data_IF_624520576456
#
_entry.id   IF_624520576456
#
_cell.length_a   1.000
_cell.length_b   1.000
_cell.length_c   1.000
_cell.angle_alpha   90.00
_cell.angle_beta   90.00
_cell.angle_gamma   90.00
#
_symmetry.space_group_name_H-M   'P 1'
#
loop_
_entity.id
_entity.type
_entity.pdbx_description
1 polymer ?
#
# COMPACT_ATOMS: atom_id res chain seq x y z
N UNK A 1 -29.20 -28.39 10.12
CA UNK A 1 -29.09 -27.10 9.25
C UNK A 1 -27.44 -27.57 8.37
N UNK A 2 -28.23 -28.03 7.45
CA UNK A 2 -26.93 -28.89 6.62
C UNK A 2 -25.62 -27.84 6.27
N UNK A 3 -24.33 -27.89 7.03
CA UNK A 3 -23.31 -27.25 6.82
C UNK A 3 -22.80 -27.51 5.18
N UNK A 4 -23.11 -25.94 4.54
CA UNK A 4 -22.28 -26.27 3.24
C UNK A 4 -20.96 -26.56 3.07
N UNK A 5 -20.60 -26.74 2.07
CA UNK A 5 -19.10 -27.00 1.67
C UNK A 5 -17.96 -26.14 2.77
N UNK A 6 -17.20 -26.45 2.98
CA UNK A 6 -16.27 -25.47 3.95
C UNK A 6 -15.51 -24.52 3.26
N UNK A 7 -15.72 -23.28 3.67
CA UNK A 7 -15.22 -21.60 2.58
C UNK A 7 -13.90 -22.02 2.07
N UNK A 8 -13.64 -21.47 0.99
CA UNK A 8 -12.44 -21.94 -0.22
C UNK A 8 -12.28 -23.21 0.01
N UNK A 9 -13.11 -24.24 0.42
CA UNK A 9 -12.49 -25.59 -0.54
C UNK A 9 -12.87 -25.80 -1.95
N UNK A 10 -12.44 -26.81 -2.91
CA UNK A 10 -13.02 -26.93 -4.06
C UNK A 10 -13.97 -26.98 -4.22
N UNK A 11 -14.80 -27.55 -3.48
CA UNK A 11 -16.35 -28.00 -3.07
C UNK A 11 -17.02 -26.88 -2.71
N UNK A 12 -16.65 -25.56 -2.41
CA UNK A 12 -17.02 -24.32 -1.98
C UNK A 12 -17.05 -23.52 -3.08
N UNK A 13 -15.95 -23.75 -4.08
CA UNK A 13 -15.36 -22.83 -4.77
C UNK A 13 -15.92 -22.89 -6.32
N UNK A 14 -17.01 -24.29 -6.50
CA UNK A 14 -17.91 -24.83 -7.54
C UNK A 14 -19.43 -25.21 -7.13
N UNK A 15 -19.52 -24.73 -6.08
CA UNK A 15 -21.11 -24.66 -5.66
C UNK A 15 -21.36 -23.59 -6.33
N UNK A 16 -23.18 -23.65 -6.53
CA UNK A 16 -23.75 -22.64 -6.93
C UNK A 16 -23.86 -21.66 -5.89
N UNK A 17 -23.35 -20.29 -6.59
CA UNK A 17 -23.59 -19.18 -5.69
C UNK A 17 -25.18 -19.01 -4.65
N UNK A 18 -24.49 -18.92 -3.32
CA UNK A 18 -25.37 -18.81 -2.03
C UNK A 18 -26.01 -17.64 -2.05
N UNK A 19 -27.41 -17.77 -2.45
CA UNK A 19 -28.16 -15.89 -1.72
C UNK A 19 -27.70 -15.48 -0.63
N UNK A 20 -27.75 -14.39 -0.65
CA UNK A 20 -27.27 -12.87 0.31
C UNK A 20 -27.38 -13.48 1.82
N UNK A 21 -26.90 -14.01 2.69
CA UNK A 21 -27.80 -13.53 4.08
C UNK A 21 -27.97 -12.96 4.51
N UNK A 22 -29.78 -12.52 4.90
CA UNK A 22 -30.75 -11.33 4.84
C UNK A 22 -29.50 -10.71 6.25
N UNK A 23 -29.19 -9.29 6.11
CA UNK A 23 -28.47 -8.52 7.05
C UNK A 23 -29.24 -8.20 8.15
N UNK A 24 -28.37 -9.04 9.87
CA UNK A 24 -29.01 -8.97 10.91
C UNK A 24 -29.85 -7.99 11.47
N UNK A 25 -31.41 -7.84 10.97
CA UNK A 25 -31.86 -7.13 11.75
C UNK A 25 -31.96 -6.80 13.27
N UNK A 26 -31.82 -5.47 13.60
CA UNK A 26 -31.65 -5.39 15.07
C UNK A 26 -32.73 -5.80 15.73
N UNK A 27 -33.38 -6.04 16.78
CA UNK A 27 -34.28 -6.85 17.19
C UNK A 27 -35.27 -5.51 17.56
N UNK A 28 -36.10 -5.95 16.80
CA UNK A 28 -37.65 -5.03 16.75
C UNK A 28 -37.72 -3.96 18.32
N UNK A 29 -37.13 -4.21 19.33
CA UNK A 29 -37.60 -3.35 20.78
C UNK A 29 -36.26 -2.48 20.28
N UNK A 30 -35.43 -2.14 19.36
CA UNK A 30 -34.35 -1.28 19.60
C UNK A 30 -35.18 -0.05 18.49
N UNK A 31 -35.02 -0.88 17.33
CA UNK A 31 -35.40 0.86 16.19
C UNK A 31 -36.75 1.09 16.57
N UNK A 32 -38.09 0.67 17.45
CA UNK A 32 -38.79 1.30 17.95
C UNK A 32 -38.48 2.46 19.19
N UNK A 33 -37.04 1.97 19.68
CA UNK A 33 -36.40 2.97 21.03
C UNK A 33 -36.27 4.52 20.19
N UNK A 34 -35.33 4.18 19.20
CA UNK A 34 -34.31 5.07 18.03
C UNK A 34 -35.34 5.88 17.75
N UNK A 35 -36.54 5.32 16.97
CA UNK A 35 -37.62 6.41 16.73
C UNK A 35 -38.71 6.88 17.57
N UNK A 36 -39.06 6.52 18.57
CA UNK A 36 -39.40 7.58 19.74
C UNK A 36 -38.77 8.56 20.07
N UNK A 37 -37.35 7.98 20.55
CA UNK A 37 -36.07 8.98 20.68
C UNK A 37 -36.40 10.28 19.65
N UNK A 38 -36.39 10.15 18.57
CA UNK A 38 -36.21 11.14 17.62
C UNK A 38 -37.14 11.85 17.18
N UNK A 39 -38.85 11.87 17.81
CA UNK A 39 -39.93 12.78 17.68
C UNK A 39 -40.17 13.36 18.46
N UNK A 40 -39.03 13.40 19.82
CA UNK A 40 -39.22 14.24 21.24
C UNK A 40 -38.17 15.50 21.26
N UNK A 41 -37.26 15.68 20.63
CA UNK A 41 -36.44 16.92 20.43
C UNK A 41 -37.11 17.96 19.82
N UNK A 42 -36.94 19.16 19.86
CA UNK A 42 -37.18 20.24 19.38
C UNK A 42 -36.02 20.62 18.74
N UNK A 43 -36.14 21.27 17.67
CA UNK A 43 -35.04 21.14 16.22
C UNK A 43 -33.74 21.52 16.34
N UNK A 44 -32.87 21.21 15.75
CA UNK A 44 -31.54 20.81 15.13
C UNK A 44 -30.51 21.81 16.33
N UNK A 45 -30.93 22.86 16.30
CA UNK A 45 -30.50 23.82 17.18
C UNK A 45 -30.60 24.09 19.03
N UNK A 46 -31.55 22.83 19.17
CA UNK A 46 -31.71 22.53 20.43
C UNK A 46 -30.54 21.23 20.64
N UNK A 47 -30.90 20.50 19.98
CA UNK A 47 -29.97 19.05 20.10
C UNK A 47 -28.05 19.62 19.99
N UNK A 48 -27.97 20.57 19.21
CA UNK A 48 -26.21 20.88 19.67
C UNK A 48 -25.91 21.71 20.99
N UNK A 49 -26.84 22.28 21.37
CA UNK A 49 -26.97 23.11 22.57
C UNK A 49 -26.64 22.33 23.97
N UNK A 50 -27.60 21.10 23.73
CA UNK A 50 -27.86 19.98 24.93
C UNK A 50 -26.48 19.24 24.97
N UNK A 51 -25.97 18.93 23.41
CA UNK A 51 -24.77 18.17 23.73
C UNK A 51 -23.57 18.75 24.26
N UNK A 52 -23.19 19.74 23.62
CA UNK A 52 -22.56 21.00 24.18
C UNK A 52 -22.80 21.50 25.87
N UNK A 53 -23.70 21.55 26.41
CA UNK A 53 -23.73 21.48 27.84
C UNK A 53 -23.66 20.50 28.33
N UNK A 54 -23.61 19.28 27.92
CA UNK A 54 -23.36 17.60 28.62
C UNK A 54 -21.96 17.64 28.44
N UNK A 55 -21.18 18.26 27.33
CA UNK A 55 -20.18 17.88 27.42
C UNK A 55 -19.03 18.78 28.43
N UNK A 56 -19.67 20.10 28.91
CA UNK A 56 -19.52 21.13 29.52
C UNK A 56 -19.63 20.62 30.99
N UNK A 57 -20.82 20.02 31.58
CA UNK A 57 -21.15 19.27 32.74
C UNK A 57 -20.36 18.40 32.67
N UNK A 58 -19.86 17.27 31.67
CA UNK A 58 -18.81 15.98 32.26
C UNK A 58 -17.70 16.33 32.94
N UNK A 59 -16.69 17.87 31.68
CA UNK A 59 -15.28 18.30 32.17
C UNK A 59 -15.85 18.71 33.51
N UNK A 60 -16.76 19.44 34.03
CA UNK A 60 -16.70 20.09 35.53
C UNK A 60 -17.45 18.77 36.58
N UNK A 61 -17.11 18.05 35.98
CA UNK A 61 -17.61 16.68 37.11
C UNK A 61 -16.61 16.06 37.87
N UNK A 62 -15.00 16.04 36.92
CA UNK A 62 -14.14 15.26 36.92
C UNK A 62 -13.10 16.61 37.81
N UNK A 63 -13.41 17.40 38.14
CA UNK A 63 -12.51 18.09 39.63
C UNK A 63 -13.19 18.21 40.52
N UNK A 64 -12.67 17.46 42.01
CA UNK A 64 -13.21 17.87 43.15
C UNK A 64 -12.04 17.22 43.42
N UNK A 65 -11.44 18.16 45.12
CA UNK A 65 -9.92 18.23 45.40
C UNK A 65 -10.34 17.02 46.58
N UNK A 66 -9.62 15.79 46.91
CA UNK A 66 -9.15 15.71 47.76
C UNK A 66 -8.39 14.54 47.99
N UNK A 67 -6.86 14.38 48.47
CA UNK A 67 -6.13 13.50 48.95
C UNK A 67 -4.40 14.15 49.34
N UNK A 68 -4.51 14.60 50.38
CA UNK A 68 -2.89 14.93 51.38
C UNK A 68 -2.44 13.72 51.23
N UNK A 69 -0.76 14.22 50.86
CA UNK A 69 0.43 13.25 51.13
C UNK A 69 1.50 14.31 51.82
N UNK A 70 1.11 14.30 52.90
CA UNK A 70 2.44 14.38 53.69
C UNK A 70 3.91 14.76 53.38
N UNK A 71 4.04 15.92 54.44
CA UNK A 71 5.21 16.42 54.19
C UNK A 71 6.46 15.90 55.64
N UNK A 72 7.54 16.04 55.55
CA UNK A 72 8.24 16.38 56.23
C UNK A 72 9.55 17.21 56.00
N UNK A 73 9.30 17.99 56.90
CA UNK A 73 10.12 19.35 57.02
C UNK A 73 11.57 19.22 57.01
N UNK A 74 12.32 19.74 55.91
CA UNK A 74 14.05 20.39 56.40
C UNK A 74 14.10 21.60 56.32
N UNK A 75 14.11 22.64 56.97
CA UNK A 75 15.16 23.51 57.01
C UNK A 75 15.29 24.90 55.75
N UNK A 76 15.16 25.70 55.93
CA UNK A 76 15.19 26.87 54.86
C UNK A 76 16.64 27.32 54.43
N UNK A 77 16.23 27.62 52.84
CA UNK A 77 17.18 28.78 52.77
C UNK A 77 16.52 28.59 51.20
N UNK A 78 16.15 30.16 50.69
CA UNK A 78 15.22 30.44 49.82
C UNK A 78 16.13 29.98 48.55
N UNK A 79 15.77 29.34 47.30
CA UNK A 79 16.34 29.02 45.74
C UNK A 79 15.98 30.16 44.92
N UNK A 80 17.22 31.12 45.45
CA UNK A 80 17.46 31.84 44.11
C UNK A 80 17.85 31.16 42.51
N UNK A 81 17.11 31.97 41.84
CA UNK A 81 17.09 30.90 40.39
C UNK A 81 18.73 31.15 40.09
N UNK A 82 18.92 29.86 39.70
CA UNK A 82 20.39 29.63 39.39
C UNK A 82 20.40 30.39 37.37
N UNK A 83 21.56 30.81 37.50
CA UNK A 83 22.01 31.60 36.12
C UNK A 83 22.39 31.03 34.89
N UNK A 84 22.55 30.97 33.57
CA UNK A 84 22.77 30.37 32.48
C UNK A 84 24.52 30.49 32.78
N UNK A 85 24.97 28.92 32.58
CA UNK A 85 26.46 28.61 32.39
C UNK A 85 26.97 29.27 31.27
N UNK A 86 27.64 29.49 31.64
CA UNK A 86 28.82 31.08 30.45
C UNK A 86 29.65 29.62 29.50
N UNK A 87 29.11 30.20 28.02
CA UNK A 87 29.89 29.64 26.95
C UNK A 87 31.76 30.14 26.55
N UNK A 88 32.35 29.49 26.72
CA UNK A 88 33.69 29.76 26.71
C UNK A 88 33.98 31.09 24.96
N UNK A 89 34.01 32.18 25.80
CA UNK A 89 34.58 33.39 25.09
C UNK A 89 36.17 33.06 24.18
N UNK A 90 36.22 33.15 22.91
CA UNK A 90 37.53 33.12 21.95
C UNK A 90 37.81 34.16 22.02
N UNK A 91 39.29 34.88 22.98
CA UNK A 91 39.75 36.30 22.94
C UNK A 91 40.02 36.31 21.45
N UNK A 92 39.90 37.21 20.43
CA UNK A 92 40.48 37.51 19.34
C UNK A 92 41.99 38.65 19.20
N UNK A 93 42.57 38.29 19.87
CA UNK A 93 44.36 39.47 20.22
C UNK A 93 44.36 40.19 19.44
N UNK A 94 44.41 41.53 19.31
CA UNK A 94 44.60 42.42 18.57
C UNK A 94 45.86 42.83 17.84
N UNK A 95 45.95 42.47 16.25
CA UNK A 95 46.92 42.65 15.16
C UNK A 95 48.12 43.15 15.96
N UNK A 96 48.79 42.29 14.72
CA UNK A 96 50.70 42.29 14.40
C UNK A 96 50.40 41.98 13.08
N UNK A 97 51.38 43.08 12.51
CA UNK A 97 51.26 43.59 11.19
C UNK A 97 51.44 42.58 10.14
N UNK A 98 50.60 43.44 8.63
CA UNK A 98 50.25 42.82 7.54
C UNK A 98 51.68 42.48 6.92
N UNK A 99 52.14 40.86 6.12
CA UNK A 99 52.79 40.78 5.46
C UNK A 99 52.44 41.41 3.52
N UNK A 100 53.52 42.36 3.25
CA UNK A 100 53.08 42.53 1.76
C UNK A 100 53.02 41.36 0.73
N UNK A 101 52.00 41.49 0.21
CA UNK A 101 52.03 40.42 -0.77
C UNK A 101 52.93 40.84 -2.10
N UNK A 102 54.33 40.42 -2.89
CA UNK A 102 54.29 41.09 -3.95
C UNK A 102 53.31 39.63 -4.66
N UNK A 103 52.64 40.79 -5.59
CA UNK A 103 51.86 40.00 -6.51
C UNK A 103 52.52 40.33 -7.98
N UNK A 104 53.64 38.74 -8.60
CA UNK A 104 53.59 38.80 -10.18
C UNK A 104 52.30 38.99 -11.04
N UNK A 105 52.83 40.03 -11.69
CA UNK A 105 51.86 40.13 -12.88
C UNK A 105 51.40 39.02 -13.53
N UNK A 106 51.11 38.23 -13.47
CA UNK A 106 50.54 36.96 -14.25
C UNK A 106 49.00 37.19 -14.38
N UNK A 107 48.26 37.61 -15.32
CA UNK A 107 46.99 38.01 -15.88
C UNK A 107 45.74 36.93 -15.09
N UNK A 108 45.19 37.08 -14.06
CA UNK A 108 43.76 36.89 -13.62
C UNK A 108 42.72 37.84 -13.96
N UNK A 109 42.02 37.82 -15.40
CA UNK A 109 40.68 38.24 -15.55
C UNK A 109 39.58 37.82 -14.85
N UNK A 110 39.87 38.91 -13.79
CA UNK A 110 38.34 38.48 -13.13
C UNK A 110 37.09 38.55 -13.96
N UNK A 111 36.29 37.60 -14.34
CA UNK A 111 34.98 37.83 -14.67
C UNK A 111 33.88 38.48 -14.14
N UNK A 112 33.36 39.44 -14.40
CA UNK A 112 32.24 40.16 -13.68
C UNK A 112 31.54 39.02 -13.54
N UNK A 113 30.34 39.31 -12.32
CA UNK A 113 29.55 38.05 -11.95
C UNK A 113 28.38 37.77 -12.69
N UNK A 114 28.25 38.88 -13.51
CA UNK A 114 27.14 38.89 -15.32
C UNK A 114 27.93 37.30 -15.91
N UNK A 115 29.08 37.33 -16.38
CA UNK A 115 29.66 36.29 -16.89
C UNK A 115 29.72 35.31 -16.65
N UNK A 116 30.01 35.04 -14.75
CA UNK A 116 29.96 34.08 -14.07
C UNK A 116 28.84 33.36 -13.90
N UNK A 117 27.34 34.00 -13.76
CA UNK A 117 25.92 33.81 -14.15
C UNK A 117 25.58 33.31 -15.10
N UNK A 118 26.43 33.52 -17.04
CA UNK A 118 26.08 33.32 -17.81
C UNK A 118 26.69 31.33 -17.91
N UNK A 119 27.91 31.60 -17.49
CA UNK A 119 28.47 30.06 -17.41
C UNK A 119 27.83 29.23 -16.94
N UNK A 120 27.22 29.61 -15.16
CA UNK A 120 26.58 28.89 -14.52
C UNK A 120 24.97 27.91 -15.90
N UNK A 121 24.67 29.18 -16.01
CA UNK A 121 23.01 28.94 -17.16
C UNK A 121 23.45 28.67 -17.98
N UNK A 122 24.97 28.36 -18.75
CA UNK A 122 25.40 27.51 -20.15
C UNK A 122 25.82 25.99 -20.12
N UNK A 123 26.22 26.02 -18.49
CA UNK A 123 26.38 24.61 -18.35
C UNK A 123 25.15 23.69 -17.33
N UNK A 124 24.14 24.50 -16.60
CA UNK A 124 22.86 23.82 -16.62
C UNK A 124 21.96 23.86 -17.99
N UNK A 125 22.36 24.39 -18.68
CA UNK A 125 21.80 23.66 -20.34
C UNK A 125 22.08 22.90 -20.69
N UNK A 126 23.60 22.53 -20.66
CA UNK A 126 24.36 21.83 -21.47
C UNK A 126 24.21 20.52 -20.61
N UNK A 127 23.74 20.44 -19.21
CA UNK A 127 23.45 19.04 -18.77
C UNK A 127 22.56 19.06 -18.58
N UNK A 128 21.09 19.80 -18.98
CA UNK A 128 20.05 19.14 -19.06
C UNK A 128 19.76 18.74 -20.74
N UNK A 129 20.90 19.27 -21.56
CA UNK A 129 20.51 18.48 -22.84
C UNK A 129 21.66 17.20 -22.96
N UNK A 130 22.39 17.28 -22.07
CA UNK A 130 22.89 15.66 -22.11
C UNK A 130 21.99 14.50 -21.62
N UNK A 131 21.53 15.11 -20.32
CA UNK A 131 20.33 14.09 -19.46
C UNK A 131 19.38 13.97 -20.61
N UNK A 132 18.69 15.10 -21.45
CA UNK A 132 17.66 14.85 -22.13
C UNK A 132 17.92 13.47 -23.48
N UNK A 133 19.76 13.70 -24.17
CA UNK A 133 19.93 13.17 -25.14
C UNK A 133 19.73 11.56 -24.09
N UNK A 134 20.32 11.29 -23.46
CA UNK A 134 20.48 10.23 -22.62
C UNK A 134 18.95 9.66 -22.65
N UNK A 135 18.03 10.48 -21.90
CA UNK A 135 16.70 9.52 -21.83
C UNK A 135 16.63 9.68 -23.41
N UNK A 136 16.55 10.09 -24.50
CA UNK A 136 16.39 10.26 -25.66
C UNK A 136 17.07 8.76 -26.03
N UNK A 137 18.39 8.75 -25.69
CA UNK A 137 19.08 7.35 -25.71
C UNK A 137 18.36 5.84 -25.04
N UNK A 138 18.04 6.32 -23.70
CA UNK A 138 17.50 5.02 -23.15
C UNK A 138 16.04 4.55 -23.79
N UNK A 139 15.27 5.68 -24.30
CA UNK A 139 13.98 5.17 -24.89
C UNK A 139 14.46 4.88 -26.58
N UNK A 140 15.39 5.05 -27.06
CA UNK A 140 15.41 4.44 -28.40
C UNK A 140 16.43 3.13 -28.29
N UNK A 141 16.74 3.24 -27.28
CA UNK A 141 17.75 0.97 -26.40
C UNK A 141 17.07 0.17 -25.99
N UNK A 142 15.60 0.94 -25.67
CA UNK A 142 14.26 0.03 -25.20
C UNK A 142 14.52 -1.14 -26.46
N UNK A 143 14.74 -2.20 -25.83
CA UNK A 143 14.38 -3.31 -26.74
C UNK A 143 13.18 -3.58 -27.36
N UNK A 144 13.36 -3.85 -28.82
CA UNK A 144 12.08 -3.95 -29.39
C UNK A 144 11.88 -5.70 -28.58
N UNK A 145 10.93 -5.74 -27.65
CA UNK A 145 10.49 -6.84 -27.35
C UNK A 145 9.56 -7.69 -28.71
N UNK A 146 10.67 -8.80 -28.61
CA UNK A 146 9.67 -10.02 -29.70
C UNK A 146 8.59 -10.75 -28.46
N UNK A 147 7.48 -10.05 -28.93
CA UNK A 147 6.56 -11.03 -28.06
C UNK A 147 6.61 -11.93 -28.30
N UNK A 148 6.76 -13.19 -27.54
CA UNK A 148 6.66 -14.78 -27.21
C UNK A 148 4.78 -14.42 -27.54
N UNK A 149 4.57 -15.40 -28.39
CA UNK A 149 3.14 -15.51 -28.48
C UNK A 149 2.66 -15.77 -27.35
N UNK A 150 1.48 -15.40 -26.78
CA UNK A 150 0.54 -15.53 -25.79
C UNK A 150 0.47 -17.41 -25.25
N UNK A 151 1.56 -17.59 -24.06
CA UNK A 151 1.46 -19.46 -23.72
C UNK A 151 0.32 -19.40 -23.38
N UNK A 152 -0.87 -20.50 -23.71
CA UNK A 152 -1.85 -20.74 -23.01
C UNK A 152 -2.39 -20.42 -21.61
N UNK A 153 -3.06 -19.78 -21.10
CA UNK A 153 -2.72 -19.96 -19.30
C UNK A 153 -2.62 -21.39 -18.97
N UNK A 154 -1.38 -21.96 -17.94
CA UNK A 154 -1.58 -23.09 -17.33
C UNK A 154 -3.04 -23.12 -16.34
N UNK A 155 -4.27 -24.04 -16.72
CA UNK A 155 -4.95 -23.72 -15.77
C UNK A 155 -4.10 -24.61 -14.72
N UNK A 156 -3.85 -23.76 -13.37
CA UNK A 156 -4.08 -24.45 -12.55
C UNK A 156 -5.05 -24.92 -12.06
N UNK A 157 -5.17 -26.28 -11.40
CA UNK A 157 -6.28 -27.09 -11.52
C UNK A 157 -6.80 -26.75 -9.84
N UNK A 158 -7.67 -26.36 -9.47
CA UNK A 158 -8.83 -25.29 -8.25
C UNK A 158 -8.13 -23.72 -7.94
N UNK A 159 -7.70 -23.66 -9.14
CA UNK A 159 -7.64 -22.36 -9.21
C UNK A 159 -8.64 -21.42 -9.17
N UNK A 160 -8.68 -20.27 -8.87
CA UNK A 160 -9.53 -19.03 -8.85
C UNK A 160 -10.34 -18.29 -9.97
N UNK A 161 -9.15 -18.22 -10.66
CA UNK A 161 -9.27 -17.30 -12.13
C UNK A 161 -8.89 -18.55 -12.91
N UNK A 162 -9.59 -17.91 -14.35
CA UNK A 162 -10.51 -17.24 -14.96
C UNK A 162 -12.00 -17.52 -14.35
N UNK A 163 -12.29 -18.43 -14.01
CA UNK A 163 -13.46 -18.74 -13.49
C UNK A 163 -14.66 -17.21 -12.92
N UNK A 164 -13.49 -16.99 -11.83
CA UNK A 164 -14.06 -15.93 -10.79
C UNK A 164 -13.12 -14.60 -10.96
N UNK A 165 -13.80 -13.44 -11.02
CA UNK A 165 -12.78 -12.23 -10.62
C UNK A 165 -12.70 -12.17 -9.03
N UNK A 166 -11.43 -11.73 -8.79
CA UNK A 166 -11.27 -10.92 -7.69
C UNK A 166 -11.32 -9.58 -7.50
N UNK A 167 -11.92 -9.19 -6.59
CA UNK A 167 -11.99 -7.79 -5.96
C UNK A 167 -11.48 -7.17 -4.82
N UNK A 168 -10.32 -6.46 -4.69
CA UNK A 168 -9.46 -6.45 -3.62
C UNK A 168 -9.67 -4.87 -2.95
N UNK A 169 -9.89 -4.35 -1.39
CA UNK A 169 -9.73 -3.36 -0.86
C UNK A 169 -8.42 -3.17 -0.62
N UNK A 170 -7.27 -2.08 -0.51
CA UNK A 170 -5.91 -1.89 -0.34
C UNK A 170 -5.50 -1.17 1.03
N UNK A 171 -4.79 -1.59 1.66
CA UNK A 171 -4.10 -0.73 2.80
C UNK A 171 -3.68 -1.04 3.59
N UNK A 172 -3.37 -0.15 4.63
CA UNK A 172 -3.06 -0.05 6.18
C UNK A 172 -3.75 -0.11 6.94
N UNK A 173 -4.46 -1.00 7.83
CA UNK A 173 -5.70 -0.42 8.84
C UNK A 173 -4.96 0.53 9.53
N UNK A 174 -6.08 1.25 9.90
CA UNK A 174 -5.87 2.25 11.28
C UNK A 174 -5.07 3.85 10.45
N UNK A 175 -4.59 3.62 9.04
CA UNK A 175 -3.55 4.92 8.32
C UNK A 175 -4.54 5.34 6.94
N UNK A 176 -5.39 6.11 7.34
CA UNK A 176 -6.08 6.85 6.03
C UNK A 176 -5.26 7.42 5.25
N UNK A 177 -3.95 7.22 5.06
CA UNK A 177 -3.28 7.89 4.02
C UNK A 177 -2.37 6.86 3.17
N UNK A 178 -2.92 5.66 3.97
CA UNK A 178 -2.67 4.46 3.52
C UNK A 178 -3.34 2.74 2.26
N UNK A 179 -4.69 3.79 1.74
CA UNK A 179 -5.45 3.09 0.83
C UNK A 179 -7.02 2.86 1.75
N UNK A 180 -7.85 2.63 1.33
CA UNK A 180 -9.25 2.56 1.94
C UNK A 180 -9.52 1.90 3.16
N UNK A 181 -8.51 1.09 3.18
CA UNK A 181 -8.42 -0.35 4.62
C UNK A 181 -8.16 0.69 6.38
N UNK A 182 -7.61 2.14 5.28
CA UNK A 182 -7.09 2.52 6.84
C UNK A 182 -8.09 3.54 6.83
N UNK A 183 -9.46 4.13 6.15
CA UNK A 183 -10.60 4.64 6.39
C UNK A 183 -11.45 4.63 6.94
N UNK A 184 -11.76 3.46 6.96
CA UNK A 184 -13.39 2.56 7.36
C UNK A 184 -12.98 1.15 8.37
N UNK A 185 -14.18 1.08 9.71
CA UNK A 185 -14.06 -0.20 9.90
C UNK A 185 -14.13 -1.45 9.18
N UNK A 186 -13.75 -2.71 9.41
CA UNK A 186 -13.80 -4.01 8.56
C UNK A 186 -15.18 -4.19 8.12
N UNK A 187 -16.36 -4.12 9.01
CA UNK A 187 -17.63 -4.26 8.32
C UNK A 187 -18.12 -3.39 7.61
N UNK A 188 -18.08 -2.14 7.79
CA UNK A 188 -18.28 -0.61 6.93
C UNK A 188 -17.46 -1.42 5.40
N UNK A 189 -16.11 -1.61 4.97
CA UNK A 189 -15.29 -2.04 4.44
C UNK A 189 -15.54 -2.85 3.63
N UNK A 190 -16.48 -4.26 4.37
CA UNK A 190 -17.26 -5.16 4.13
C UNK A 190 -17.87 -5.00 3.05
N UNK A 191 -19.13 -4.35 3.64
CA UNK A 191 -20.64 -3.66 2.60
C UNK A 191 -19.86 -2.98 1.44
N UNK A 192 -19.44 -2.06 1.57
CA UNK A 192 -18.63 -1.08 0.42
C UNK A 192 -18.29 -2.49 -0.47
N UNK A 193 -17.47 -3.23 -0.40
CA UNK A 193 -17.07 -4.07 -1.45
C UNK A 193 -17.72 -5.00 -1.88
N UNK A 194 -18.61 -5.37 -1.11
CA UNK A 194 -19.89 -6.39 -1.50
C UNK A 194 -21.14 -5.27 -2.40
N UNK A 195 -20.98 -3.98 -2.56
CA UNK A 195 -21.66 -3.40 -3.43
C UNK A 195 -21.03 -2.70 -4.67
N UNK A 196 -19.02 -3.13 -4.73
CA UNK A 196 -18.87 -2.83 -5.52
C UNK A 196 -18.71 -4.07 -6.19
N UNK A 197 -18.42 -4.82 -5.39
CA UNK A 197 -18.66 -6.69 -6.66
C UNK A 197 -20.25 -6.66 -7.11
N UNK A 198 -20.70 -6.65 -6.80
CA UNK A 198 -22.56 -6.24 -7.24
C UNK A 198 -22.48 -5.78 -8.77
N UNK A 199 -21.82 -4.59 -8.37
CA UNK A 199 -21.63 -3.76 -9.81
C UNK A 199 -20.93 -4.36 -11.04
N UNK A 200 -20.04 -4.93 -10.64
CA UNK A 200 -19.53 -5.50 -11.30
C UNK A 200 -19.73 -6.79 -12.11
N UNK A 201 -20.78 -7.59 -11.06
CA UNK A 201 -21.20 -9.22 -11.34
C UNK A 201 -22.64 -8.37 -12.43
N UNK A 202 -23.04 -6.99 -11.81
CA UNK A 202 -24.02 -6.42 -13.06
C UNK A 202 -23.10 -5.96 -14.58
N UNK A 203 -21.94 -5.59 -14.76
CA UNK A 203 -21.37 -5.17 -15.99
C UNK A 203 -21.13 -6.48 -16.72
N UNK A 204 -20.48 -7.80 -15.70
CA UNK A 204 -20.36 -9.21 -16.56
C UNK A 204 -20.89 -10.01 -15.85
N UNK A 205 -22.15 -10.62 -16.11
CA UNK A 205 -22.81 -11.73 -15.02
C UNK A 205 -22.55 -13.09 -15.15
N UNK A 206 -21.49 -13.03 -16.53
CA UNK A 206 -20.98 -14.64 -16.86
C UNK A 206 -19.57 -14.87 -15.64
N UNK A 207 -19.42 -14.24 -15.05
CA UNK A 207 -18.01 -13.90 -13.95
C UNK A 207 -18.74 -13.72 -12.67
N UNK A 208 -18.76 -14.53 -11.49
CA UNK A 208 -18.52 -14.13 -10.05
C UNK A 208 -18.15 -13.67 -9.83
N UNK A 209 -18.07 -12.65 -8.93
CA UNK A 209 -16.89 -11.74 -8.05
C UNK A 209 -16.65 -12.39 -6.85
N UNK A 210 -15.04 -12.51 -6.44
CA UNK A 210 -14.82 -13.06 -5.08
C UNK A 210 -14.17 -11.60 -4.55
N UNK A 211 -14.39 -11.06 -3.27
CA UNK A 211 -13.93 -10.07 -2.41
C UNK A 211 -12.97 -10.61 -1.34
N UNK A 212 -12.13 -9.68 -1.66
CA UNK A 212 -10.62 -10.19 -0.05
C UNK A 212 -10.15 -8.58 0.23
N UNK A 213 -9.92 -8.98 1.63
CA UNK A 213 -9.05 -7.70 2.16
C UNK A 213 -7.21 -7.94 1.39
N UNK A 214 -6.81 -6.25 1.21
CA UNK A 214 -5.48 -6.42 0.57
C UNK A 214 -4.21 -5.82 1.72
N UNK A 215 -3.97 -6.23 2.76
CA UNK A 215 -3.03 -5.84 3.97
C UNK A 215 -1.65 -5.75 3.88
N UNK A 216 -0.94 -4.52 4.00
CA UNK A 216 0.41 -4.48 3.95
C UNK A 216 0.49 -4.99 5.21
N UNK A 217 1.60 -5.96 4.84
CA UNK A 217 2.13 -6.86 5.88
C UNK A 217 3.91 -6.51 6.28
N UNK A 218 4.20 -5.95 5.72
CA UNK A 218 5.48 -4.74 6.14
C UNK A 218 5.52 -3.59 5.46
N UNK A 219 5.82 -2.55 5.93
CA UNK A 219 5.72 -1.25 5.73
C UNK A 219 6.96 -0.45 5.43
N UNK A 220 7.42 -0.09 4.43
CA UNK A 220 8.28 0.76 3.78
C UNK A 220 8.19 1.88 4.62
N UNK A 221 9.44 2.45 5.06
CA UNK A 221 9.66 3.26 5.36
C UNK A 221 10.99 4.20 4.86
N UNK A 222 10.78 5.98 5.47
CA UNK A 222 11.72 6.73 4.90
C UNK A 222 13.12 6.25 5.64
N UNK A 223 13.35 6.19 7.09
CA UNK A 223 14.03 6.32 8.14
C UNK A 223 14.85 4.74 8.01
N UNK A 224 15.72 4.99 7.89
CA UNK A 224 16.63 3.18 8.50
C UNK A 224 15.79 2.78 9.80
N UNK A 225 15.54 1.02 9.87
CA UNK A 225 14.84 0.93 11.08
C UNK A 225 16.04 0.07 11.68
N UNK A 226 16.15 -0.70 12.98
CA UNK A 226 17.35 -1.45 13.82
C UNK A 226 17.96 -2.33 12.99
N UNK A 227 17.59 -2.96 12.23
CA UNK A 227 17.85 -3.94 11.34
C UNK A 227 18.37 -3.69 9.78
N UNK A 228 18.31 -2.39 9.68
CA UNK A 228 18.69 -1.95 8.55
C UNK A 228 17.76 -2.02 6.97
N UNK A 229 16.88 -3.02 7.91
CA UNK A 229 15.26 -3.53 6.32
C UNK A 229 14.68 -2.43 5.66
N UNK A 230 14.79 -1.03 6.59
CA UNK A 230 13.84 0.13 6.13
C UNK A 230 12.55 -0.93 6.05
N UNK A 231 11.74 -1.56 6.77
CA UNK A 231 10.48 -2.25 6.96
C UNK A 231 10.18 -2.36 8.30
N UNK A 232 8.45 -1.66 8.96
CA UNK A 232 7.99 -1.93 9.66
C UNK A 232 7.04 -2.78 9.54
N UNK A 233 7.29 -4.27 10.28
CA UNK A 233 5.96 -5.64 9.97
C UNK A 233 4.99 -4.81 10.32
N UNK A 234 3.80 -5.31 9.88
CA UNK A 234 2.18 -5.22 10.61
C UNK A 234 2.62 -6.51 12.11
N UNK A 235 1.99 -6.03 13.03
CA UNK A 235 1.52 -6.51 14.13
C UNK A 235 1.14 -7.68 13.98
N UNK A 236 1.55 -9.19 14.24
CA UNK A 236 0.55 -10.27 14.05
C UNK A 236 -0.63 -10.49 14.45
N UNK A 237 -1.01 -9.35 15.83
CA UNK A 237 -1.91 -9.17 16.70
C UNK A 237 -3.05 -8.33 15.45
N UNK A 238 -2.41 -7.67 14.70
CA UNK A 238 -3.36 -7.20 13.57
C UNK A 238 -3.55 -8.40 12.87
N UNK A 239 -2.51 -8.90 11.58
CA UNK A 239 -2.77 -9.71 11.07
C UNK A 239 -3.85 -10.94 11.27
N UNK A 240 -3.55 -11.62 12.43
CA UNK A 240 -4.40 -12.52 13.43
C UNK A 240 -6.03 -11.87 12.84
N UNK A 241 -6.57 -10.68 13.49
CA UNK A 241 -7.50 -9.52 13.37
C UNK A 241 -8.00 -9.92 12.41
N UNK A 242 -7.52 -9.95 10.85
CA UNK A 242 -7.87 -9.34 9.45
C UNK A 242 -8.04 -11.47 9.15
N UNK A 243 -7.15 -12.06 9.51
CA UNK A 243 -7.30 -13.68 9.22
C UNK A 243 -8.77 -13.83 9.77
N UNK A 244 -8.85 -13.70 11.13
CA UNK A 244 -10.47 -14.48 11.52
C UNK A 244 -11.47 -13.66 11.03
N UNK A 245 -11.04 -12.57 10.70
CA UNK A 245 -12.54 -11.53 10.09
C UNK A 245 -12.67 -12.28 8.89
N UNK A 246 -12.46 -12.86 8.21
CA UNK A 246 -11.73 -13.08 6.61
C UNK A 246 -12.22 -14.52 6.64
N UNK A 247 -11.66 -15.47 6.96
CA UNK A 247 -12.31 -16.67 7.55
C UNK A 247 -13.77 -16.36 8.16
N UNK A 248 -14.46 -15.41 9.24
CA UNK A 248 -15.49 -15.54 9.25
C UNK A 248 -16.72 -14.68 8.50
N UNK A 249 -16.25 -14.15 7.15
CA UNK A 249 -17.41 -13.51 6.66
C UNK A 249 -17.13 -14.19 5.25
N UNK A 250 -16.45 -15.55 4.86
CA UNK A 250 -16.11 -15.55 3.66
C UNK A 250 -15.12 -14.87 2.67
N UNK A 251 -14.50 -14.23 3.24
CA UNK A 251 -13.55 -13.40 2.07
C UNK A 251 -12.22 -13.71 2.00
N UNK A 252 -11.11 -13.44 0.92
CA UNK A 252 -10.46 -13.26 0.30
C UNK A 252 -9.26 -12.51 1.63
N UNK A 253 -7.60 -12.98 1.94
CA UNK A 253 -7.30 -11.87 2.29
C UNK A 253 -5.55 -12.52 1.60
N UNK A 254 -5.25 -11.24 1.52
CA UNK A 254 -3.71 -10.73 0.36
C UNK A 254 -2.70 -10.21 1.57
N UNK A 255 -1.71 -10.34 1.82
CA UNK A 255 -1.06 -10.07 2.23
C UNK A 255 0.20 -9.72 1.50
N UNK A 256 0.43 -7.67 1.78
CA UNK A 256 1.02 -7.26 0.93
C UNK A 256 2.63 -6.98 1.60
N UNK A 257 3.73 -7.41 0.45
CA UNK A 257 5.06 -7.10 1.35
C UNK A 257 5.33 -6.11 0.53
N UNK A 258 6.02 -5.15 1.30
CA UNK A 258 6.68 -3.86 0.75
C UNK A 258 8.17 -4.38 0.49
N UNK A 259 9.09 -5.27 1.09
CA UNK A 259 10.48 -6.15 0.96
C UNK A 259 11.43 -5.40 1.61
N UNK A 260 11.84 -4.40 1.35
CA UNK A 260 12.33 -2.86 1.65
C UNK A 260 13.87 -3.27 1.24
N UNK A 261 14.79 -3.70 2.03
CA UNK A 261 16.31 -4.40 2.34
C UNK A 261 16.63 -5.64 2.46
N UNK A 262 14.72 -6.40 2.57
CA UNK A 262 14.61 -7.91 3.27
C UNK A 262 14.80 -8.72 1.63
N UNK A 263 15.48 -9.82 1.48
CA UNK A 263 15.18 -10.80 0.70
C UNK A 263 13.89 -11.27 0.61
N UNK A 264 12.97 -11.83 -0.85
CA UNK A 264 12.08 -11.79 -0.51
C UNK A 264 11.86 -13.37 0.29
N UNK A 265 12.65 -14.13 0.50
CA UNK A 265 12.28 -15.67 1.17
C UNK A 265 12.11 -14.79 2.64
N UNK A 266 13.48 -13.77 2.98
CA UNK A 266 13.05 -13.64 4.61
C UNK A 266 11.43 -13.14 4.98
N UNK A 267 10.80 -12.19 4.18
CA UNK A 267 9.67 -11.52 4.07
C UNK A 267 8.50 -12.52 3.78
N UNK A 268 8.44 -13.68 3.25
CA UNK A 268 7.32 -14.65 2.74
C UNK A 268 7.39 -15.48 3.91
N UNK A 269 8.50 -15.96 4.28
CA UNK A 269 9.26 -17.23 5.55
C UNK A 269 8.48 -16.39 6.94
N UNK A 270 8.19 -14.96 7.26
CA UNK A 270 8.17 -14.55 7.91
C UNK A 270 5.87 -14.43 8.39
N UNK A 271 5.49 -14.64 6.46
CA UNK A 271 4.27 -14.84 7.02
C UNK A 271 4.03 -15.87 7.35
N UNK A 272 4.27 -17.59 6.78
CA UNK A 272 4.00 -18.50 6.57
C UNK A 272 2.85 -19.01 7.66
N UNK A 273 2.83 -18.50 9.21
CA UNK A 273 1.84 -18.88 9.47
C UNK A 273 0.24 -18.51 9.31
N UNK A 274 0.02 -17.80 8.41
CA UNK A 274 -1.04 -16.99 7.78
C UNK A 274 -1.44 -17.48 6.18
N UNK A 275 -0.13 -17.88 5.68
CA UNK A 275 0.15 -17.98 4.51
C UNK A 275 -0.88 -19.62 4.11
N UNK A 276 -0.47 -20.26 5.66
CA UNK A 276 -1.06 -21.93 5.33
C UNK A 276 -2.42 -22.12 5.54
N UNK A 277 -3.06 -20.78 5.48
CA UNK A 277 -5.00 -20.87 5.49
C UNK A 277 -5.18 -20.90 3.93
N UNK A 278 -6.03 -21.72 3.82
CA UNK A 278 -6.41 -22.00 2.60
C UNK A 278 -6.95 -20.46 1.33
N UNK A 279 -7.62 -19.24 2.49
CA UNK A 279 -8.03 -17.89 1.73
C UNK A 279 -6.89 -17.07 2.03
N UNK A 280 -5.77 -17.02 2.35
CA UNK A 280 -4.59 -16.14 2.14
C UNK A 280 -3.84 -16.46 1.74
N UNK A 281 -3.37 -14.98 0.47
CA UNK A 281 -2.99 -15.35 -1.07
C UNK A 281 -1.91 -14.14 -0.21
N UNK A 282 -0.79 -13.83 -1.74
CA UNK A 282 0.77 -13.01 -1.38
C UNK A 282 0.72 -11.96 -2.46
N UNK A 283 0.98 -10.77 -2.04
CA UNK A 283 0.83 -9.82 -3.11
C UNK A 283 2.24 -9.21 -2.93
N UNK A 284 3.15 -9.14 -3.86
CA UNK A 284 4.59 -8.43 -3.73
C UNK A 284 4.53 -6.77 -4.57
N UNK A 285 4.80 -6.00 -3.53
CA UNK A 285 5.05 -4.60 -3.92
C UNK A 285 6.64 -4.24 -4.65
N UNK A 286 6.69 -4.73 -5.57
CA UNK A 286 8.80 -4.00 -5.82
C UNK A 286 9.13 -2.93 -6.04
N UNK A 287 7.48 -1.81 -5.81
CA UNK A 287 8.08 -0.11 -5.79
C UNK A 287 8.97 -0.23 -4.71
N UNK A 288 9.01 -0.45 -3.29
CA UNK A 288 9.77 -0.24 -1.92
C UNK A 288 10.92 -1.78 -1.98
N UNK A 289 11.36 -2.61 -3.14
CA UNK A 289 11.96 -4.15 -2.67
C UNK A 289 13.73 -2.88 -3.25
N UNK A 290 14.07 -2.70 -2.56
CA UNK A 290 15.53 -1.66 -2.26
C UNK A 290 16.45 -2.24 -2.17
N UNK A 291 17.89 -1.94 -3.65
CA UNK A 291 18.86 -2.43 -2.96
C UNK A 291 20.12 -1.61 -2.15
N UNK A 292 21.06 -2.32 -1.73
CA UNK A 292 21.86 -1.61 -1.26
C UNK A 292 22.43 -0.27 -1.00
N UNK A 293 22.00 0.73 -0.50
CA UNK A 293 22.15 2.46 -0.73
C UNK A 293 20.82 3.08 -1.19
N UNK A 294 19.69 2.58 -1.61
CA UNK A 294 18.35 2.65 -1.83
C UNK A 294 17.50 3.33 -1.19
N UNK A 295 16.53 4.06 -0.60
CA UNK A 295 15.76 4.58 -0.39
C UNK A 295 14.26 4.67 -0.39
N UNK A 296 13.32 3.65 0.38
CA UNK A 296 12.05 3.98 -0.26
C UNK A 296 11.74 5.29 -0.35
N UNK A 297 10.65 5.75 -1.14
CA UNK A 297 10.13 6.60 -1.90
C UNK A 297 10.81 8.03 -2.27
N UNK A 298 12.61 7.62 -2.23
CA UNK A 298 13.51 8.33 -2.82
C UNK A 298 13.52 7.29 -4.29
N UNK A 299 13.41 6.19 -3.99
CA UNK A 299 13.74 5.16 -5.41
C UNK A 299 12.91 4.49 -5.55
N UNK A 300 12.91 3.85 -6.97
CA UNK A 300 11.58 3.14 -6.95
C UNK A 300 13.04 1.69 -7.12
N UNK A 301 12.44 1.03 -6.52
CA UNK A 301 12.26 -0.86 -6.45
C UNK A 301 12.22 -1.54 -7.16
N UNK A 302 13.02 -2.65 -7.23
CA UNK A 302 12.96 -3.53 -7.98
C UNK A 302 13.37 -4.96 -7.81
N UNK A 303 12.04 -5.70 -8.56
CA UNK A 303 12.29 -7.37 -8.24
C UNK A 303 12.91 -8.04 -9.65
N UNK A 304 13.66 -8.96 -9.45
CA UNK A 304 13.87 -9.89 -10.97
C UNK A 304 12.54 -10.76 -10.95
N UNK A 305 12.61 -11.28 -12.53
CA UNK A 305 11.72 -12.47 -12.94
C UNK A 305 12.36 -13.89 -12.34
N UNK A 306 12.92 -14.14 -11.55
CA UNK A 306 13.40 -15.07 -10.52
C UNK A 306 13.23 -14.82 -9.28
N UNK A 307 13.13 -13.52 -9.04
CA UNK A 307 12.53 -13.85 -7.14
C UNK A 307 11.15 -13.73 -7.30
N UNK A 308 10.22 -13.22 -8.60
CA UNK A 308 8.93 -13.57 -8.56
C UNK A 308 8.47 -15.02 -9.17
N UNK A 309 9.65 -15.87 -9.84
CA UNK A 309 9.59 -17.62 -9.97
C UNK A 309 9.87 -18.05 -8.40
N UNK A 310 10.50 -17.62 -7.98
CA UNK A 310 10.87 -18.20 -6.30
C UNK A 310 9.68 -17.64 -5.58
N UNK A 311 9.03 -16.92 -5.68
CA UNK A 311 7.73 -16.68 -5.07
C UNK A 311 6.61 -17.68 -5.40
N UNK A 312 6.07 -17.72 -6.45
CA UNK A 312 5.53 -18.76 -6.89
C UNK A 312 5.74 -20.09 -6.59
N UNK A 313 7.40 -20.66 -7.01
CA UNK A 313 7.90 -21.63 -5.91
C UNK A 313 7.75 -22.28 -4.90
N UNK A 314 7.83 -20.94 -3.78
CA UNK A 314 7.80 -21.53 -2.85
C UNK A 314 5.87 -21.31 -1.94
N UNK A 315 5.19 -20.88 -2.70
CA UNK A 315 3.14 -20.76 -2.73
C UNK A 315 3.26 -22.18 -3.03
N UNK A 316 3.41 -22.64 -4.05
CA UNK A 316 3.15 -24.21 -4.67
C UNK A 316 3.70 -25.23 -3.26
N UNK A 317 4.91 -24.85 -2.72
CA UNK A 317 5.22 -25.91 -1.94
C UNK A 317 4.51 -25.88 -0.65
N UNK A 318 4.37 -24.45 -0.17
CA UNK A 318 3.55 -24.22 0.87
C UNK A 318 2.14 -25.09 0.89
N UNK A 319 1.71 -25.19 -0.25
CA UNK A 319 0.03 -25.23 -0.52
C UNK A 319 0.06 -26.70 -0.46
N UNK A 320 1.07 -27.67 -1.27
CA UNK A 320 1.04 -28.56 -1.16
C UNK A 320 1.73 -29.69 0.03
N UNK A 321 2.35 -28.95 0.93
CA UNK A 321 2.87 -29.30 2.02
C UNK A 321 1.88 -29.35 3.07
N UNK A 322 0.49 -28.27 2.97
CA UNK A 322 -0.43 -27.59 3.99
C UNK A 322 -1.58 -28.27 3.23
N UNK A 323 -1.60 -29.07 2.14
CA UNK A 323 -3.07 -29.67 1.76
C UNK A 323 -3.78 -28.33 1.26
N UNK A 324 -3.91 -27.41 0.89
CA UNK A 324 -5.13 -26.26 1.27
C UNK A 324 -4.53 -25.76 -0.87
N UNK A 325 -5.50 -25.31 -1.53
CA UNK A 325 -5.64 -25.40 -2.80
C UNK A 325 -4.60 -24.29 -3.44
N UNK A 326 -4.69 -23.76 -4.36
CA UNK A 326 -3.57 -23.15 -5.00
C UNK A 326 -3.76 -21.61 -4.55
N UNK A 327 -2.27 -20.78 -4.37
CA UNK A 327 -2.33 -19.48 -3.94
C UNK A 327 -2.90 -18.50 -5.31
N UNK A 328 -2.88 -17.38 -5.06
CA UNK A 328 -2.59 -16.43 -6.02
C UNK A 328 -1.63 -15.52 -5.48
N UNK A 329 -0.94 -15.26 -6.41
CA UNK A 329 0.41 -14.50 -6.23
C UNK A 329 0.32 -13.16 -7.36
N UNK A 330 0.50 -11.84 -6.44
CA UNK A 330 -0.14 -10.82 -7.32
C UNK A 330 0.99 -10.07 -7.31
N UNK A 331 1.73 -9.34 -8.24
CA UNK A 331 2.85 -8.50 -8.35
C UNK A 331 2.28 -7.15 -8.86
N UNK A 332 2.75 -6.18 -8.27
CA UNK A 332 2.02 -5.01 -8.89
C UNK A 332 3.38 -4.51 -9.48
N UNK A 333 2.51 -3.34 -10.35
CA UNK A 333 3.50 -2.75 -10.91
C UNK A 333 2.98 -1.59 -11.82
N UNK A 334 3.84 -0.38 -12.11
CA UNK A 334 3.26 0.58 -12.62
C UNK A 334 4.46 1.43 -13.51
N UNK A 335 5.35 0.98 -13.43
CA UNK A 335 7.19 0.89 -14.25
C UNK A 335 7.50 0.04 -14.57
N UNK A 336 8.31 0.27 -15.98
CA UNK A 336 8.63 -1.31 -16.55
C UNK A 336 9.88 -1.59 -15.95
N UNK A 337 10.65 -0.94 -15.17
CA UNK A 337 11.99 -1.34 -14.20
C UNK A 337 11.57 -1.80 -13.05
N UNK A 338 10.51 -1.82 -12.29
CA UNK A 338 10.27 -2.39 -11.64
C UNK A 338 10.07 -4.17 -11.60
N UNK A 339 10.38 -4.79 -12.76
CA UNK A 339 10.81 -6.13 -12.56
C UNK A 339 11.71 -6.44 -13.90
N UNK A 340 13.17 -6.89 -13.52
CA UNK A 340 14.01 -7.15 -14.05
C UNK A 340 13.65 -8.39 -14.67
N UNK A 341 14.31 -8.45 -16.09
CA UNK A 341 14.26 -9.43 -17.31
C UNK A 341 12.62 -10.15 -17.30
N UNK A 342 11.63 -9.28 -17.14
CA UNK A 342 9.88 -9.64 -17.15
C UNK A 342 10.10 -10.39 -18.17
N UNK A 343 10.59 -10.29 -19.15
CA UNK A 343 10.47 -11.13 -20.27
C UNK A 343 10.45 -12.61 -19.66
N UNK A 344 11.62 -13.14 -19.33
CA UNK A 344 11.29 -14.46 -18.77
C UNK A 344 10.61 -14.93 -17.15
N UNK A 345 9.56 -14.28 -16.94
CA UNK A 345 8.58 -14.50 -16.38
C UNK A 345 8.12 -15.19 -16.56
N UNK A 346 7.29 -16.24 -16.14
CA UNK A 346 6.30 -17.60 -16.41
C UNK A 346 5.52 -18.07 -15.48
N UNK A 347 4.20 -18.20 -16.10
CA UNK A 347 3.58 -19.19 -15.16
C UNK A 347 4.12 -20.58 -14.01
N UNK A 348 4.11 -20.63 -13.34
CA UNK A 348 4.40 -21.92 -12.69
C UNK A 348 2.95 -22.68 -12.15
N UNK A 349 3.22 -24.21 -12.47
CA UNK A 349 1.46 -24.98 -12.46
C UNK A 349 1.38 -24.44 -10.59
N UNK A 350 0.14 -24.77 -10.27
CA UNK A 350 -0.04 -24.88 -8.43
C UNK A 350 0.46 -23.24 -8.21
N UNK A 351 -0.01 -22.11 -9.03
CA UNK A 351 0.17 -21.48 -8.31
C UNK A 351 -0.77 -20.30 -9.33
N UNK A 352 -1.73 -19.39 -9.27
CA UNK A 352 -2.10 -18.33 -10.05
C UNK A 352 -1.14 -16.73 -9.72
N UNK A 353 -0.55 -16.67 -11.05
CA UNK A 353 0.01 -15.26 -11.30
C UNK A 353 -0.63 -13.71 -11.77
N UNK A 354 -0.68 -13.24 -11.12
CA UNK A 354 -1.44 -11.95 -11.56
C UNK A 354 -0.21 -10.55 -11.98
N UNK A 355 0.00 -10.08 -12.62
CA UNK A 355 0.24 -8.59 -12.63
C UNK A 355 -0.39 -7.91 -12.86
N UNK A 356 -0.24 -6.92 -11.75
CA UNK A 356 -1.08 -5.62 -11.37
C UNK A 356 -0.66 -4.23 -12.13
N UNK A 357 -1.53 -3.46 -12.66
CA UNK A 357 -1.07 -2.49 -13.28
C UNK A 357 -1.56 -1.29 -12.13
N UNK A 358 -0.34 -0.80 -11.49
CA UNK A 358 -0.45 -0.54 -10.24
C UNK A 358 -0.22 1.02 -10.29
N UNK A 359 -1.28 1.76 -11.24
CA UNK A 359 -1.05 3.70 -11.53
C UNK A 359 -2.18 3.97 -11.77
N UNK A 360 -1.84 5.15 -11.05
CA UNK A 360 -2.88 6.52 -10.96
C UNK A 360 -3.04 7.26 -11.99
N UNK A 361 -4.23 7.93 -12.70
CA UNK A 361 -4.45 9.38 -13.45
C UNK A 361 -5.71 9.44 -14.07
N UNK A 362 -5.81 9.89 -15.11
CA UNK A 362 -6.50 9.78 -16.11
C UNK A 362 -7.18 8.62 -16.53
N UNK A 363 -8.19 8.17 -17.06
CA UNK A 363 -8.42 7.15 -17.44
C UNK A 363 -7.45 7.08 -18.83
N UNK A 364 -7.33 7.79 -19.42
CA UNK A 364 -5.98 8.11 -20.48
C UNK A 364 -5.06 7.40 -20.27
N UNK A 365 -4.36 7.58 -19.17
CA UNK A 365 -3.25 7.65 -18.57
C UNK A 365 -3.69 6.31 -17.89
N UNK A 366 -4.28 5.59 -17.45
CA UNK A 366 -4.75 4.15 -17.11
C UNK A 366 -4.60 3.32 -17.56
N UNK A 367 -5.86 3.78 -18.68
CA UNK A 367 -5.11 2.47 -19.63
C UNK A 367 -3.70 2.05 -20.84
N UNK A 368 -3.26 3.45 -20.92
CA UNK A 368 -1.71 3.90 -21.39
C UNK A 368 -1.10 2.42 -20.29
N UNK A 369 -0.90 2.47 -19.08
CA UNK A 369 0.03 2.08 -18.14
C UNK A 369 -0.55 0.64 -18.06
N UNK A 370 -1.75 0.38 -18.19
CA UNK A 370 -3.00 -1.34 -18.37
C UNK A 370 -1.86 -1.80 -19.26
N UNK A 371 -2.02 -1.42 -20.60
CA UNK A 371 -1.19 -1.95 -21.94
C UNK A 371 0.05 -2.34 -21.82
N UNK A 372 0.85 -1.44 -21.06
CA UNK A 372 2.19 -1.27 -21.30
C UNK A 372 2.57 -2.38 -20.23
N UNK A 373 1.86 -2.86 -18.67
CA UNK A 373 2.29 -3.18 -17.81
C UNK A 373 1.78 -4.87 -18.30
N UNK A 374 0.57 -4.94 -19.01
CA UNK A 374 -0.24 -6.55 -19.29
C UNK A 374 -0.34 -6.73 -20.49
N UNK A 375 0.25 -5.68 -21.71
CA UNK A 375 0.73 -6.31 -23.10
C UNK A 375 1.93 -7.34 -23.01
N UNK A 376 2.90 -7.88 -21.85
CA UNK A 376 4.11 -7.78 -22.13
C UNK A 376 4.23 -9.30 -21.16
N UNK A 377 4.21 -10.24 -22.19
CA UNK A 377 3.58 -11.64 -22.36
C UNK A 377 5.32 -12.39 -21.74
N UNK A 378 5.67 -13.36 -21.21
CA UNK A 378 3.96 -14.28 -20.96
C UNK A 378 3.30 -13.68 -18.91
N UNK A 379 2.16 -13.36 -19.29
CA UNK A 379 1.59 -12.72 -18.05
C UNK A 379 0.22 -14.04 -18.04
N UNK A 380 -0.10 -14.35 -17.18
CA UNK A 380 -1.36 -15.46 -17.26
C UNK A 380 -2.50 -15.06 -16.28
N UNK A 381 -2.40 -13.95 -15.70
CA UNK A 381 -3.82 -13.56 -15.42
C UNK A 381 -3.40 -11.64 -15.19
N UNK A 382 -4.85 -10.59 -15.25
CA UNK A 382 -4.38 -9.68 -15.31
C UNK A 382 -4.98 -9.07 -14.31
N UNK A 383 -3.84 -7.46 -13.44
CA UNK A 383 -5.17 -7.02 -12.22
C UNK A 383 -4.79 -5.56 -12.82
N UNK A 384 -5.72 -4.96 -12.15
CA UNK A 384 -5.73 -2.98 -12.50
C UNK A 384 -6.30 -2.74 -11.02
N UNK A 385 -5.62 -1.45 -10.39
CA UNK A 385 -5.39 -0.94 -9.46
C UNK A 385 -5.83 0.61 -9.15
N UNK A 386 -7.08 0.64 -8.80
CA UNK A 386 -7.94 2.03 -8.61
C UNK A 386 -7.84 2.59 -7.44
N UNK A 387 -7.91 4.29 -8.10
CA UNK A 387 -7.24 5.08 -6.55
C UNK A 387 -8.44 6.17 -6.59
N UNK A 388 -9.22 5.96 -5.60
CA UNK A 388 -10.09 6.47 -4.97
C UNK A 388 -9.77 8.49 -5.13
N UNK A 389 -8.84 8.55 -4.53
CA UNK A 389 -8.58 10.26 -4.44
C UNK A 389 -7.74 10.59 -5.79
N UNK A 390 -6.97 9.65 -6.72
CA UNK A 390 -5.70 9.98 -7.25
C UNK A 390 -6.18 9.55 -9.03
N UNK A 391 -7.05 8.99 -9.09
CA UNK A 391 -7.60 8.94 -10.60
C UNK A 391 -9.16 9.71 -10.40
N UNK A 392 -9.04 10.73 -11.55
CA UNK A 392 -10.16 11.80 -12.00
C UNK A 392 -9.88 11.39 -13.31
N UNK A 393 -11.10 11.79 -13.92
CA UNK A 393 -12.46 10.68 -13.41
C UNK A 393 -11.93 9.42 -12.64
N UNK A 394 -12.45 8.37 -12.01
CA UNK A 394 -12.46 7.80 -11.36
C UNK A 394 -13.37 6.33 -13.07
N UNK A 395 -12.70 5.57 -13.17
CA UNK A 395 -13.36 4.58 -14.16
C UNK A 395 -14.63 4.00 -13.66
N UNK A 396 -15.33 3.74 -14.65
CA UNK A 396 -16.01 3.16 -13.94
C UNK A 396 -16.32 1.36 -14.23
N UNK A 397 -16.68 0.59 -13.60
CA UNK A 397 -17.02 -1.19 -13.56
C UNK A 397 -16.81 -1.27 -15.74
N UNK A 398 -18.12 -0.71 -15.66
CA UNK A 398 -18.06 -1.03 -17.25
C UNK A 398 -16.82 -0.19 -18.01
N UNK A 399 -16.30 0.33 -18.14
CA UNK A 399 -15.35 1.22 -18.20
C UNK A 399 -14.07 0.47 -18.07
N UNK A 400 -13.57 -0.22 -16.37
CA UNK A 400 -13.00 -0.87 -16.65
C UNK A 400 -12.36 -2.51 -17.11
N UNK A 401 -13.95 -3.09 -17.73
CA UNK A 401 -14.26 -4.07 -18.32
C UNK A 401 -13.90 -4.28 -20.00
N UNK A 402 -13.87 -3.06 -20.44
CA UNK A 402 -13.64 -2.90 -21.85
C UNK A 402 -11.94 -2.68 -21.79
N UNK A 403 -11.14 -2.65 -20.39
CA UNK A 403 -9.56 -2.94 -21.07
C UNK A 403 -9.18 -4.41 -21.50
N UNK A 404 -8.62 -3.99 -22.25
CA UNK A 404 -7.75 -5.40 -22.91
C UNK A 404 -6.51 -5.57 -22.55
N UNK A 405 -5.66 -6.97 -22.26
CA UNK A 405 -7.04 -7.89 -21.50
C UNK A 405 -8.19 -7.71 -20.84
N UNK A 406 -9.06 -8.47 -20.49
CA UNK A 406 -9.66 -7.78 -19.29
C UNK A 406 -9.38 -8.00 -18.17
N UNK A 407 -9.35 -7.73 -17.39
CA UNK A 407 -8.81 -7.75 -16.02
C UNK A 407 -9.68 -8.83 -15.39
N UNK A 408 -8.87 -9.85 -14.76
CA UNK A 408 -9.44 -10.94 -13.76
C UNK A 408 -8.85 -10.38 -12.36
N UNK A 409 -8.16 -9.51 -11.74
CA UNK A 409 -8.23 -8.80 -10.37
C UNK A 409 -8.41 -7.41 -10.67
N UNK A 410 -9.47 -6.68 -9.80
CA UNK A 410 -9.52 -4.92 -9.35
C UNK A 410 -9.00 -4.70 -8.26
N UNK A 411 -8.43 -4.03 -8.20
CA UNK A 411 -7.93 -3.39 -6.74
C UNK A 411 -8.34 -1.86 -6.65
N UNK A 412 -9.01 -1.85 -5.07
CA UNK A 412 -9.28 -0.33 -4.95
C UNK A 412 -8.40 0.08 -3.68
N UNK A 413 -7.97 1.56 -4.06
CA UNK A 413 -6.78 2.10 -2.83
C UNK A 413 -7.58 3.79 -2.24
#
# INVERSE_FOLDING_TARGET
MSRGPKPFSSEWLTAPPVAPRPARRLPAGISQALRFGAARLPGEHALTMTVVLLLVLVSLGAASPRGEAHVPDIGGEEPRLAAPTPVPTLELDEAQPAPQPTITTEALTVKSQEEAAAERQAEAERQAEIERKAEEERQAAAPKLQLQEPRTPTTTTDGLMPEHRILTYYGFPGNNKMGVLGEHDKDEILDQMREQAAAYEAADPSRPVLVGFEVIASVAQADEQADGSYLLDTPAELLDEYTDFAEENDVLLFLDVQIGRRSIEDEIEGLRPWLEKPFVHLALDPEFAMRKGEIPGEHIGQVDAADITFAQQWLVELADKADIPPKVLIVHQFHYTMIENKEKVAPVEGVQLVIDSDGWGTPEEKRATYAVVNHQLPIEYFGVKLFYNQDVPLMTPEEILTLDPIPDLIIYQ
#
